data_IF_148452891421
#
_entry.id   IF_148452891421
#
_cell.length_a   1.000
_cell.length_b   1.000
_cell.length_c   1.000
_cell.angle_alpha   90.00
_cell.angle_beta   90.00
_cell.angle_gamma   90.00
#
_symmetry.space_group_name_H-M   'P 1'
#
loop_
_entity.id
_entity.type
_entity.pdbx_description
1 polymer ?
#
# COMPACT_ATOMS: atom_id res chain seq x y z
N UNK A 1 -49.35 23.66 17.28
CA UNK A 1 -48.47 22.85 16.51
C UNK A 1 -47.12 22.40 16.69
N UNK A 2 -47.39 20.99 16.33
CA UNK A 2 -46.57 20.21 16.83
C UNK A 2 -45.17 20.54 15.37
N UNK A 3 -43.91 20.60 15.69
CA UNK A 3 -42.62 20.57 14.71
C UNK A 3 -42.43 18.98 14.68
N UNK A 4 -43.03 18.79 13.66
CA UNK A 4 -43.17 17.59 12.43
C UNK A 4 -41.32 17.33 13.00
N UNK A 5 -41.11 15.95 13.46
CA UNK A 5 -39.78 15.88 13.68
C UNK A 5 -38.72 15.85 12.61
N UNK A 6 -37.87 16.64 11.65
CA UNK A 6 -37.06 15.74 10.71
C UNK A 6 -36.61 15.10 10.91
N UNK A 7 -36.72 14.16 9.79
CA UNK A 7 -36.51 12.75 9.35
C UNK A 7 -34.92 12.88 9.30
N UNK A 8 -34.23 12.12 10.28
CA UNK A 8 -32.34 12.24 10.62
C UNK A 8 -32.13 10.89 9.44
N UNK A 9 -32.72 10.88 8.27
CA UNK A 9 -32.63 9.79 7.32
C UNK A 9 -30.80 10.59 6.56
N UNK A 10 -30.52 11.85 6.23
CA UNK A 10 -30.06 12.39 5.66
C UNK A 10 -28.32 13.06 6.71
N UNK A 11 -27.70 12.64 6.05
CA UNK A 11 -26.40 13.16 6.92
C UNK A 11 -26.20 14.87 6.78
N UNK A 12 -26.86 14.94 6.40
CA UNK A 12 -26.83 16.80 6.34
C UNK A 12 -27.62 17.19 7.80
N UNK A 13 -28.58 16.35 7.87
CA UNK A 13 -29.39 16.44 9.12
C UNK A 13 -29.11 16.44 10.11
N UNK A 14 -27.88 14.77 10.35
CA UNK A 14 -27.38 14.52 11.05
C UNK A 14 -26.50 15.33 11.72
N UNK A 15 -25.62 16.27 10.63
CA UNK A 15 -24.62 16.72 11.09
C UNK A 15 -24.66 18.87 10.88
N UNK A 16 -25.72 19.14 11.92
CA UNK A 16 -26.12 20.62 11.04
C UNK A 16 -24.92 21.33 11.12
N UNK A 17 -24.24 21.35 12.33
CA UNK A 17 -22.99 22.08 12.47
C UNK A 17 -21.57 22.32 11.13
N UNK A 18 -21.62 20.92 10.84
CA UNK A 18 -20.52 20.70 9.58
C UNK A 18 -21.13 21.85 8.37
N UNK A 19 -20.11 22.65 7.28
CA UNK A 19 -20.53 22.65 6.29
C UNK A 19 -21.04 21.53 5.09
N UNK A 20 -21.70 21.02 4.94
CA UNK A 20 -22.55 20.03 4.08
C UNK A 20 -22.48 21.14 2.81
N UNK A 21 -22.16 20.66 1.82
CA UNK A 21 -22.68 20.88 0.45
C UNK A 21 -24.31 20.78 0.17
N UNK A 22 -25.18 21.80 0.09
CA UNK A 22 -26.50 21.30 -0.25
C UNK A 22 -26.96 20.28 -1.59
N UNK A 23 -27.51 18.95 -1.30
CA UNK A 23 -27.79 18.17 -2.48
C UNK A 23 -27.96 18.83 -3.96
N UNK A 24 -27.66 18.91 -4.67
CA UNK A 24 -27.46 19.59 -6.05
C UNK A 24 -29.38 19.06 -6.17
N UNK A 25 -30.24 20.26 -6.57
CA UNK A 25 -31.23 19.52 -6.85
C UNK A 25 -31.32 19.79 -8.63
N UNK A 26 -31.66 19.13 -9.48
CA UNK A 26 -31.65 19.12 -10.89
C UNK A 26 -32.59 19.46 -11.32
N UNK A 27 -32.83 20.55 -11.71
CA UNK A 27 -34.16 21.41 -12.41
C UNK A 27 -34.58 20.42 -13.83
N UNK A 28 -35.75 20.19 -13.85
CA UNK A 28 -36.32 18.93 -14.81
C UNK A 28 -35.94 19.94 -15.94
N UNK A 29 -34.89 19.19 -17.26
CA UNK A 29 -34.78 20.04 -18.14
C UNK A 29 -35.39 20.59 -19.58
N UNK A 30 -35.36 21.42 -20.41
CA UNK A 30 -36.82 22.01 -20.95
C UNK A 30 -36.08 21.03 -22.46
N UNK A 31 -36.50 20.53 -23.27
CA UNK A 31 -35.88 20.92 -24.88
C UNK A 31 -35.10 21.23 -25.16
N UNK A 32 -35.39 22.75 -25.32
CA UNK A 32 -33.87 23.84 -25.44
C UNK A 32 -32.77 23.55 -24.94
N UNK A 33 -33.09 23.36 -23.34
CA UNK A 33 -31.65 22.80 -22.61
C UNK A 33 -30.85 21.57 -22.81
N UNK A 34 -31.90 20.74 -23.33
CA UNK A 34 -30.90 19.59 -23.81
C UNK A 34 -30.23 19.67 -25.33
N UNK A 35 -31.14 20.43 -25.96
CA UNK A 35 -30.12 20.65 -27.37
C UNK A 35 -29.27 21.46 -27.14
N UNK A 36 -29.35 22.75 -26.45
CA UNK A 36 -28.43 23.26 -25.78
C UNK A 36 -26.82 22.60 -25.55
N UNK A 37 -27.27 21.44 -24.53
CA UNK A 37 -26.29 21.12 -23.97
C UNK A 37 -25.64 19.62 -25.05
N UNK A 38 -26.42 19.34 -25.59
CA UNK A 38 -26.08 18.42 -27.05
C UNK A 38 -24.86 19.12 -27.81
N UNK A 39 -25.20 20.34 -28.12
CA UNK A 39 -24.31 21.12 -28.58
C UNK A 39 -22.89 21.50 -28.34
N UNK A 40 -23.22 22.16 -26.94
CA UNK A 40 -22.03 22.30 -26.27
C UNK A 40 -20.90 20.96 -26.07
N UNK A 41 -21.60 20.09 -25.82
CA UNK A 41 -21.13 18.44 -25.48
C UNK A 41 -20.39 18.34 -26.98
N UNK A 42 -21.03 18.21 -28.05
CA UNK A 42 -20.29 18.48 -29.46
C UNK A 42 -19.21 19.50 -29.79
N UNK A 43 -19.07 20.45 -29.54
CA UNK A 43 -18.11 21.60 -28.81
C UNK A 43 -16.59 21.04 -28.29
N UNK A 44 -17.01 20.45 -27.04
CA UNK A 44 -16.32 20.22 -25.66
C UNK A 44 -15.56 18.97 -26.50
N UNK A 45 -16.82 17.79 -27.49
CA UNK A 45 -16.04 16.69 -27.99
C UNK A 45 -15.03 17.29 -28.78
N UNK A 46 -15.09 18.67 -29.86
CA UNK A 46 -14.13 18.73 -31.19
C UNK A 46 -12.90 19.62 -30.03
N UNK A 47 -13.36 20.57 -29.57
CA UNK A 47 -11.87 21.00 -28.04
C UNK A 47 -11.09 20.65 -27.47
N UNK A 48 -11.48 18.95 -27.61
CA UNK A 48 -10.99 17.86 -26.96
C UNK A 48 -10.02 17.32 -27.98
N UNK A 49 -10.52 17.11 -29.08
CA UNK A 49 -10.25 16.39 -29.99
C UNK A 49 -8.91 17.24 -30.69
N UNK A 50 -8.95 18.44 -30.67
CA UNK A 50 -7.66 19.74 -31.29
C UNK A 50 -6.93 19.60 -29.90
N UNK A 51 -7.31 19.56 -28.43
CA UNK A 51 -6.25 19.43 -27.84
C UNK A 51 -5.32 18.50 -27.90
N UNK A 52 -5.59 17.08 -27.79
CA UNK A 52 -5.05 15.87 -27.95
C UNK A 52 -4.28 15.94 -29.45
N UNK A 53 -4.41 16.92 -30.59
CA UNK A 53 -3.90 16.78 -31.92
C UNK A 53 -2.79 17.64 -31.33
N UNK A 54 -2.61 19.02 -30.79
CA UNK A 54 -1.73 19.94 -30.08
C UNK A 54 -0.87 19.14 -28.94
N UNK A 55 -1.41 18.57 -28.30
CA UNK A 55 -0.83 17.76 -27.55
C UNK A 55 0.82 16.63 -28.21
N UNK A 56 -0.12 15.99 -29.23
CA UNK A 56 0.69 14.80 -29.83
C UNK A 56 1.47 15.74 -31.15
N UNK A 57 1.49 17.07 -31.56
CA UNK A 57 2.41 17.81 -32.34
C UNK A 57 3.37 18.62 -31.35
N UNK A 58 2.72 18.56 -30.10
CA UNK A 58 4.06 19.07 -29.10
C UNK A 58 4.89 17.90 -28.69
N UNK A 59 4.50 17.05 -28.38
CA UNK A 59 5.54 15.12 -28.72
C UNK A 59 6.36 15.09 -29.70
N UNK A 60 5.63 15.34 -31.03
CA UNK A 60 6.72 15.10 -32.27
C UNK A 60 7.52 16.12 -31.68
N UNK A 61 7.54 17.39 -32.17
CA UNK A 61 8.38 18.92 -31.10
C UNK A 61 9.84 18.28 -30.60
N UNK A 62 9.08 17.75 -29.10
CA UNK A 62 9.77 16.94 -28.17
C UNK A 62 10.64 16.30 -28.49
N UNK A 63 10.40 15.23 -29.49
CA UNK A 63 11.07 13.92 -30.10
C UNK A 63 12.43 14.31 -31.01
N UNK A 64 11.70 15.58 -31.96
CA UNK A 64 12.72 16.00 -32.66
C UNK A 64 13.89 16.55 -31.81
N UNK A 65 13.33 18.10 -30.64
CA UNK A 65 14.21 18.16 -30.18
C UNK A 65 15.24 17.41 -29.12
N UNK A 66 14.60 16.47 -28.86
CA UNK A 66 15.35 15.68 -28.41
C UNK A 66 16.88 14.75 -29.08
N UNK A 67 16.08 14.46 -30.26
CA UNK A 67 16.99 14.22 -31.34
C UNK A 67 18.19 15.13 -31.77
N UNK A 68 17.69 16.13 -31.82
CA UNK A 68 18.95 16.97 -32.28
C UNK A 68 20.06 17.50 -31.35
N UNK A 69 19.75 17.14 -29.40
CA UNK A 69 20.42 17.23 -28.39
C UNK A 69 21.20 15.81 -28.69
N UNK A 70 20.75 15.02 -28.78
CA UNK A 70 21.30 13.96 -28.46
C UNK A 70 22.25 13.86 -30.21
N UNK A 71 22.15 14.31 -31.39
CA UNK A 71 23.33 14.88 -32.42
C UNK A 71 24.11 15.99 -31.85
N UNK A 72 23.22 16.76 -31.51
CA UNK A 72 24.58 18.16 -31.06
C UNK A 72 25.47 17.91 -30.25
N UNK A 73 25.27 16.60 -29.26
CA UNK A 73 26.08 16.44 -28.00
C UNK A 73 26.99 15.05 -27.95
N UNK A 74 26.53 14.23 -29.33
CA UNK A 74 26.84 12.86 -29.19
C UNK A 74 26.52 12.29 -27.82
N UNK A 75 25.20 12.06 -27.77
CA UNK A 75 24.68 11.46 -26.31
C UNK A 75 23.32 10.50 -26.75
N UNK A 76 23.18 9.31 -26.03
CA UNK A 76 22.23 8.89 -26.58
C UNK A 76 20.86 9.74 -26.17
N UNK A 77 19.44 9.34 -27.16
CA UNK A 77 18.39 9.76 -26.94
C UNK A 77 17.64 9.62 -25.49
N UNK A 78 17.79 8.13 -25.37
CA UNK A 78 17.72 8.01 -23.89
C UNK A 78 18.03 9.01 -22.82
N UNK A 79 19.45 9.10 -23.01
CA UNK A 79 20.12 9.94 -21.93
C UNK A 79 18.95 11.20 -22.07
N UNK A 80 19.28 12.05 -22.94
CA UNK A 80 18.60 13.36 -22.88
C UNK A 80 17.02 13.30 -22.59
N UNK A 81 16.39 12.32 -22.93
CA UNK A 81 15.03 12.15 -22.71
C UNK A 81 14.48 12.14 -21.54
N UNK A 82 15.51 11.46 -20.48
CA UNK A 82 15.51 11.20 -19.16
C UNK A 82 15.65 12.13 -18.03
N UNK A 83 16.97 13.18 -18.64
CA UNK A 83 17.06 14.86 -18.38
C UNK A 83 16.12 15.65 -18.37
N UNK A 84 15.76 15.87 -19.86
CA UNK A 84 14.34 16.60 -20.13
C UNK A 84 12.90 16.23 -19.26
N UNK A 85 12.89 15.42 -18.56
CA UNK A 85 11.34 14.98 -18.27
C UNK A 85 11.72 14.53 -16.87
N UNK A 86 12.92 15.51 -15.97
CA UNK A 86 12.87 15.58 -14.44
C UNK A 86 12.40 14.07 -13.88
N UNK A 87 13.16 12.99 -14.64
CA UNK A 87 11.91 11.53 -14.35
C UNK A 87 12.76 11.02 -12.80
N UNK A 88 11.87 11.82 -11.98
CA UNK A 88 11.91 11.77 -10.37
C UNK A 88 12.54 10.05 -10.54
N UNK A 89 13.73 9.80 -9.73
CA UNK A 89 14.20 8.46 -9.99
C UNK A 89 13.79 7.94 -8.92
N UNK A 90 12.66 7.40 -9.64
CA UNK A 90 11.77 6.14 -9.11
C UNK A 90 12.31 4.65 -9.26
N UNK A 91 13.41 4.28 -8.30
CA UNK A 91 14.06 3.24 -8.71
C UNK A 91 13.43 2.19 -9.26
N UNK A 92 13.31 1.72 -10.24
CA UNK A 92 12.26 0.38 -10.18
C UNK A 92 13.11 -0.47 -9.48
N UNK A 93 12.39 -1.27 -8.78
CA UNK A 93 13.05 -2.39 -8.09
C UNK A 93 13.24 -3.17 -9.16
N UNK A 94 14.87 -3.76 -8.62
CA UNK A 94 15.23 -4.69 -10.00
C UNK A 94 14.96 -5.84 -10.29
N UNK A 95 14.35 -6.16 -11.21
CA UNK A 95 13.88 -8.19 -11.20
C UNK A 95 14.96 -8.81 -10.71
N UNK A 96 14.45 -10.19 -10.45
CA UNK A 96 15.31 -11.13 -10.37
C UNK A 96 15.51 -11.14 -11.97
N UNK A 97 16.81 -11.86 -11.70
CA UNK A 97 17.70 -12.20 -12.81
C UNK A 97 18.27 -13.56 -12.93
N UNK A 98 18.39 -14.01 -13.84
CA UNK A 98 18.92 -15.18 -13.64
C UNK A 98 20.41 -15.19 -12.95
N UNK A 99 21.33 -14.65 -13.80
CA UNK A 99 22.59 -14.56 -13.18
C UNK A 99 22.73 -14.29 -11.57
N UNK A 100 21.55 -13.54 -10.99
CA UNK A 100 21.68 -13.11 -9.37
C UNK A 100 21.01 -14.10 -8.99
N UNK A 101 20.33 -15.13 -9.37
CA UNK A 101 19.94 -15.89 -8.79
C UNK A 101 20.82 -17.36 -8.61
N UNK A 102 21.77 -17.64 -10.01
CA UNK A 102 22.75 -18.54 -10.02
C UNK A 102 23.33 -17.96 -8.73
N UNK A 103 24.30 -16.63 -8.80
CA UNK A 103 25.13 -16.80 -7.83
C UNK A 103 24.47 -16.53 -6.35
N UNK A 104 23.32 -16.36 -6.29
CA UNK A 104 22.63 -16.48 -4.65
C UNK A 104 22.16 -18.24 -4.13
N UNK A 105 22.45 -18.78 -5.30
CA UNK A 105 22.81 -20.68 -5.01
C UNK A 105 23.43 -20.72 -4.56
N UNK A 106 24.57 -21.07 -5.53
CA UNK A 106 26.17 -20.85 -5.40
C UNK A 106 26.44 -20.22 -3.48
N UNK A 107 25.77 -19.28 -3.39
CA UNK A 107 26.26 -18.94 -2.04
C UNK A 107 25.51 -19.44 -1.11
N UNK A 108 24.60 -20.14 -1.68
CA UNK A 108 23.63 -20.62 -0.48
C UNK A 108 24.64 -22.48 -0.28
N UNK A 109 24.73 -22.79 -1.56
CA UNK A 109 25.41 -24.56 -1.34
C UNK A 109 26.80 -24.23 -0.44
N UNK A 110 27.49 -23.02 -1.00
CA UNK A 110 28.67 -22.44 0.10
C UNK A 110 28.93 -22.53 0.87
N UNK A 111 27.99 -21.94 1.57
CA UNK A 111 27.81 -21.53 2.92
C UNK A 111 27.42 -23.17 3.81
N UNK A 112 26.86 -23.68 3.25
CA UNK A 112 26.41 -25.17 3.62
C UNK A 112 26.93 -25.93 3.81
N UNK A 113 28.30 -26.19 2.56
CA UNK A 113 29.08 -27.00 2.54
C UNK A 113 30.42 -26.51 3.06
N UNK A 114 30.41 -25.40 3.40
CA UNK A 114 30.93 -25.15 4.67
C UNK A 114 33.11 -24.57 3.63
N UNK A 115 32.73 -24.56 2.80
CA UNK A 115 33.92 -24.30 1.46
C UNK A 115 33.50 -22.76 1.53
N UNK A 116 35.26 -22.26 2.14
CA UNK A 116 35.59 -21.20 2.11
C UNK A 116 36.04 -20.45 0.61
N UNK A 117 36.55 -21.10 0.05
CA UNK A 117 36.95 -20.79 -1.67
C UNK A 117 35.87 -20.66 -2.54
N UNK A 118 35.01 -21.65 -2.01
CA UNK A 118 33.35 -21.16 -2.90
C UNK A 118 32.91 -19.92 -2.38
N UNK A 119 33.03 -19.14 -1.04
CA UNK A 119 32.36 -17.91 -0.90
C UNK A 119 33.68 -16.98 -1.46
N UNK A 120 34.97 -17.22 -1.76
CA UNK A 120 36.15 -16.36 -2.18
C UNK A 120 35.45 -16.25 -3.80
N UNK A 121 35.24 -17.57 -4.64
CA UNK A 121 34.54 -17.02 -5.88
C UNK A 121 33.06 -16.47 -5.64
N UNK A 122 32.57 -16.48 -4.82
CA UNK A 122 31.29 -15.54 -4.90
C UNK A 122 31.53 -13.86 -4.60
N UNK A 123 32.62 -14.08 -3.77
CA UNK A 123 33.46 -12.54 -3.62
C UNK A 123 33.51 -11.59 -4.88
N UNK A 124 34.56 -12.67 -5.31
CA UNK A 124 34.82 -12.22 -6.56
C UNK A 124 34.34 -11.82 -8.36
N UNK A 125 33.21 -12.98 -7.77
CA UNK A 125 31.99 -12.55 -8.91
C UNK A 125 32.50 -14.12 -9.94
N UNK A 126 31.18 -15.11 -10.00
CA UNK A 126 31.12 -16.33 -10.71
C UNK A 126 31.94 -15.74 -12.38
N UNK A 127 32.73 -16.17 -12.70
CA UNK A 127 33.66 -16.04 -14.06
C UNK A 127 31.62 -16.00 -15.13
N UNK A 128 32.33 -15.07 -16.15
CA UNK A 128 31.15 -15.00 -17.52
C UNK A 128 31.19 -16.90 -17.81
N UNK A 129 32.46 -17.16 -18.49
CA UNK A 129 32.36 -18.89 -18.79
C UNK A 129 32.04 -19.67 -17.94
N UNK A 130 31.79 -19.96 -16.60
CA UNK A 130 31.23 -21.18 -15.43
C UNK A 130 29.78 -20.58 -15.28
N UNK A 131 29.25 -19.57 -15.57
CA UNK A 131 28.07 -19.01 -15.84
C UNK A 131 27.32 -19.20 -16.96
N UNK A 132 28.18 -19.69 -18.20
CA UNK A 132 27.93 -20.16 -19.35
C UNK A 132 27.13 -21.61 -19.17
N UNK A 133 28.37 -22.08 -18.87
CA UNK A 133 28.18 -23.80 -18.42
C UNK A 133 27.27 -24.35 -17.39
N UNK A 134 27.03 -22.95 -16.53
CA UNK A 134 26.00 -23.94 -15.57
C UNK A 134 24.94 -23.67 -15.98
N UNK A 135 24.22 -22.51 -16.94
CA UNK A 135 23.34 -22.09 -17.26
C UNK A 135 22.94 -23.29 -18.75
N UNK A 136 23.77 -23.58 -19.36
CA UNK A 136 23.36 -24.51 -20.37
C UNK A 136 23.07 -25.80 -20.48
N UNK A 137 23.51 -26.23 -18.90
CA UNK A 137 23.55 -27.34 -18.16
C UNK A 137 22.04 -27.78 -17.15
N UNK A 138 21.43 -26.51 -17.00
CA UNK A 138 20.23 -26.24 -16.11
C UNK A 138 18.98 -26.35 -16.68
N UNK A 139 17.72 -27.37 -16.80
CA UNK A 139 16.86 -27.26 -17.07
C UNK A 139 15.81 -26.04 -16.99
N UNK A 140 15.13 -25.88 -17.80
CA UNK A 140 14.36 -24.64 -17.77
C UNK A 140 13.24 -24.81 -16.47
N UNK A 141 13.19 -25.68 -15.74
CA UNK A 141 12.26 -25.56 -14.51
C UNK A 141 12.83 -25.63 -13.26
N UNK A 142 14.23 -25.78 -13.15
CA UNK A 142 15.47 -25.16 -12.54
C UNK A 142 15.79 -24.18 -12.65
N UNK A 143 15.74 -23.00 -13.74
CA UNK A 143 16.31 -21.92 -14.30
C UNK A 143 14.58 -20.82 -13.61
N UNK A 144 13.51 -21.22 -13.19
CA UNK A 144 12.17 -20.85 -12.96
C UNK A 144 12.13 -20.61 -10.95
N UNK A 145 12.46 -21.95 -11.00
CA UNK A 145 12.78 -21.96 -9.93
C UNK A 145 13.92 -21.01 -8.94
N UNK A 146 14.74 -21.16 -9.31
CA UNK A 146 16.38 -20.35 -8.57
C UNK A 146 15.79 -18.85 -8.93
N UNK A 147 14.96 -18.48 -9.74
CA UNK A 147 14.08 -16.79 -9.95
C UNK A 147 13.00 -16.82 -9.06
N UNK A 148 12.29 -17.51 -8.51
CA UNK A 148 11.34 -17.49 -7.57
C UNK A 148 11.57 -17.82 -6.72
N UNK A 149 12.95 -18.42 -6.58
CA UNK A 149 13.40 -18.30 -4.47
C UNK A 149 14.06 -17.37 -4.63
N UNK A 150 14.83 -16.41 -5.54
CA UNK A 150 15.85 -15.29 -5.35
C UNK A 150 14.61 -14.03 -5.14
N UNK A 151 13.49 -14.37 -5.55
CA UNK A 151 12.11 -13.53 -5.59
C UNK A 151 11.42 -13.35 -4.11
N UNK A 152 11.03 -14.41 -3.60
CA UNK A 152 10.81 -14.60 -1.88
C UNK A 152 11.56 -14.20 -1.53
N UNK A 153 12.84 -14.49 -1.66
CA UNK A 153 14.15 -14.18 -0.65
C UNK A 153 14.09 -12.29 -0.64
N UNK A 154 14.00 -11.77 -1.50
CA UNK A 154 13.60 -10.35 -1.96
C UNK A 154 12.75 -9.85 -1.40
N UNK A 155 11.77 -10.41 -1.01
CA UNK A 155 10.60 -9.66 -0.35
C UNK A 155 10.68 -9.94 0.93
N UNK A 156 11.41 -11.27 1.53
CA UNK A 156 11.29 -11.35 2.84
C UNK A 156 12.37 -10.37 3.57
N UNK A 157 13.66 -10.18 2.81
CA UNK A 157 14.70 -9.43 2.85
C UNK A 157 13.94 -7.91 3.10
N UNK A 158 13.12 -7.23 2.13
CA UNK A 158 12.47 -5.98 2.43
C UNK A 158 11.61 -6.04 3.54
N UNK A 159 10.95 -6.94 3.51
CA UNK A 159 10.30 -7.08 5.19
C UNK A 159 10.68 -7.51 6.73
N UNK A 160 12.58 -7.85 6.49
CA UNK A 160 13.01 -7.95 8.08
C UNK A 160 14.38 -8.15 7.99
N UNK A 161 15.19 -7.71 7.05
CA UNK A 161 16.53 -8.43 7.30
C UNK A 161 17.63 -7.54 7.81
N UNK A 162 17.22 -6.12 8.07
CA UNK A 162 18.30 -4.95 8.63
C UNK A 162 17.77 -3.34 8.82
N UNK A 163 16.96 -4.16 9.97
CA UNK A 163 15.41 -2.31 10.35
C UNK A 163 16.06 -2.90 11.83
N UNK A 164 16.83 -1.86 12.74
CA UNK A 164 16.89 -1.68 13.76
C UNK A 164 16.11 -1.49 14.30
N UNK A 165 15.65 -1.78 15.96
CA UNK A 165 14.50 -1.50 16.59
C UNK A 165 14.01 -0.19 16.41
N UNK A 166 14.69 0.83 16.44
CA UNK A 166 14.95 2.09 16.15
C UNK A 166 14.17 2.80 14.70
N UNK A 167 14.76 2.15 13.37
CA UNK A 167 13.94 1.95 11.99
C UNK A 167 12.82 1.40 12.01
N UNK A 168 12.46 0.42 12.85
CA UNK A 168 11.22 -0.18 13.26
C UNK A 168 10.20 0.44 13.68
N UNK A 169 10.72 1.28 14.51
CA UNK A 169 10.10 1.99 15.64
C UNK A 169 9.18 3.39 14.38
N UNK A 170 10.93 4.24 14.04
CA UNK A 170 10.23 5.09 12.87
C UNK A 170 9.15 4.61 11.75
N UNK A 171 9.42 3.52 10.82
CA UNK A 171 8.42 3.10 9.85
C UNK A 171 6.89 2.93 10.25
N UNK A 172 6.82 2.78 12.14
CA UNK A 172 5.84 2.13 12.30
C UNK A 172 4.84 3.58 12.67
N UNK A 173 5.73 4.25 13.53
CA UNK A 173 5.70 5.82 13.25
C UNK A 173 4.93 6.51 12.37
N UNK A 174 5.84 6.68 10.85
CA UNK A 174 5.30 7.15 10.20
C UNK A 174 4.24 6.75 9.51
N UNK A 175 3.59 5.24 9.17
CA UNK A 175 3.03 4.71 8.92
C UNK A 175 1.29 5.26 9.75
N UNK A 176 1.48 5.26 10.88
CA UNK A 176 0.73 5.67 12.43
C UNK A 176 0.24 7.20 11.49
N UNK A 177 0.87 8.17 11.44
CA UNK A 177 0.80 9.28 10.64
C UNK A 177 0.07 9.35 9.88
N UNK A 178 0.52 8.52 8.81
CA UNK A 178 -0.23 8.51 7.33
C UNK A 178 -1.93 8.21 7.51
N UNK A 179 -2.14 7.08 8.24
CA UNK A 179 -3.27 6.36 8.93
C UNK A 179 -4.14 7.33 9.60
N UNK A 180 -3.76 8.72 10.54
CA UNK A 180 -4.07 9.55 10.90
C UNK A 180 -4.87 10.86 10.01
N UNK A 181 -3.79 10.68 9.39
CA UNK A 181 -4.36 12.21 8.14
C UNK A 181 -5.90 11.73 7.24
N UNK A 182 -5.79 10.24 7.20
CA UNK A 182 -6.23 9.77 6.18
C UNK A 182 -7.88 9.33 7.36
N UNK A 183 -7.82 9.65 8.54
CA UNK A 183 -9.07 9.44 9.71
C UNK A 183 -10.01 10.53 9.81
N UNK A 184 -8.32 11.68 9.36
CA UNK A 184 -9.23 13.08 10.11
C UNK A 184 -9.72 13.50 8.74
N UNK A 185 -9.33 13.03 7.84
CA UNK A 185 -9.64 13.28 6.18
C UNK A 185 -11.27 12.34 6.38
N UNK A 186 -11.60 11.22 6.56
CA UNK A 186 -12.26 10.56 6.36
C UNK A 186 -13.61 11.15 7.41
N UNK A 187 -13.62 11.87 8.66
CA UNK A 187 -14.28 12.31 9.34
C UNK A 187 -14.39 13.69 8.84
N UNK A 188 -13.99 14.57 8.09
CA UNK A 188 -14.17 15.90 7.61
C UNK A 188 -15.28 15.67 6.60
N UNK A 189 -15.12 14.87 5.97
CA UNK A 189 -15.79 14.61 4.71
C UNK A 189 -17.09 13.80 4.56
N UNK A 190 -17.17 12.94 5.77
CA UNK A 190 -18.33 11.66 5.64
C UNK A 190 -18.71 11.81 7.39
N UNK A 191 -18.41 12.17 7.94
CA UNK A 191 -18.63 11.66 9.53
C UNK A 191 -18.96 10.88 10.09
N UNK A 192 -17.82 9.89 9.29
CA UNK A 192 -17.51 8.42 10.12
C UNK A 192 -16.64 8.54 11.21
N UNK A 193 -17.09 8.51 12.68
CA UNK A 193 -16.22 8.32 13.65
C UNK A 193 -15.48 7.47 13.44
N UNK A 194 -13.95 7.28 14.08
CA UNK A 194 -12.60 6.16 14.11
C UNK A 194 -11.57 6.24 14.73
N UNK A 195 -11.26 5.02 15.29
CA UNK A 195 -10.20 5.42 15.98
C UNK A 195 -9.16 4.09 15.33
N UNK A 196 -8.37 4.19 15.92
CA UNK A 196 -6.92 2.73 15.31
C UNK A 196 -5.91 2.91 16.27
N UNK A 197 -5.48 1.67 17.14
CA UNK A 197 -4.68 1.27 18.08
C UNK A 197 -3.17 0.72 17.61
N UNK A 198 -2.52 1.02 17.35
CA UNK A 198 -0.57 0.99 17.25
C UNK A 198 0.20 0.32 18.16
N UNK A 199 0.71 -0.52 18.45
CA UNK A 199 1.02 -1.45 19.59
C UNK A 199 2.26 -1.74 19.30
N UNK A 200 3.80 -1.98 19.98
CA UNK A 200 4.43 -3.01 19.63
C UNK A 200 4.25 -4.63 19.87
N UNK A 201 4.56 -5.37 19.32
CA UNK A 201 4.54 -7.02 19.17
C UNK A 201 4.98 -7.28 20.48
N UNK A 202 6.37 -6.89 20.83
CA UNK A 202 7.32 -7.54 21.44
C UNK A 202 7.91 -6.66 22.64
N UNK A 203 8.29 -7.01 23.92
CA UNK A 203 8.73 -5.53 25.10
C UNK A 203 10.35 -5.27 24.18
N UNK A 204 11.01 -5.82 23.67
CA UNK A 204 11.88 -5.57 23.18
C UNK A 204 11.78 -4.28 22.34
N UNK A 205 10.99 -4.57 21.69
CA UNK A 205 10.51 -3.27 20.41
C UNK A 205 10.54 -2.13 21.08
N UNK A 206 11.16 -1.02 20.03
CA UNK A 206 11.19 0.45 20.39
C UNK A 206 10.44 1.49 20.28
N UNK A 207 9.29 0.73 19.04
CA UNK A 207 7.68 1.29 19.02
C UNK A 207 7.10 1.76 19.98
N UNK A 208 6.88 2.93 20.44
CA UNK A 208 5.69 3.12 21.16
C UNK A 208 4.46 3.35 20.78
N UNK A 209 3.55 2.92 21.70
CA UNK A 209 2.43 2.48 21.28
C UNK A 209 1.38 4.08 21.05
N UNK A 210 1.00 3.62 20.08
CA UNK A 210 0.20 5.34 19.44
C UNK A 210 -1.76 4.75 19.26
N UNK A 211 -1.98 5.98 19.48
CA UNK A 211 -3.87 6.21 19.43
C UNK A 211 -3.96 7.32 18.49
N UNK A 212 -4.55 6.67 17.42
CA UNK A 212 -5.05 7.87 16.41
C UNK A 212 -6.80 7.66 16.70
N UNK A 213 -7.43 9.12 16.85
CA UNK A 213 -9.09 9.20 17.01
C UNK A 213 -9.18 9.90 15.87
N UNK A 214 -10.20 10.51 15.16
CA UNK A 214 -11.39 11.44 14.87
C UNK A 214 -11.94 11.98 15.65
N UNK A 215 -12.16 12.87 16.09
CA UNK A 215 -13.39 13.74 16.62
C UNK A 215 -13.66 13.53 17.89
N UNK A 216 -12.41 13.06 18.54
CA UNK A 216 -12.88 12.66 19.89
C UNK A 216 -13.36 11.50 20.09
N UNK A 217 -13.21 10.16 18.96
CA UNK A 217 -13.89 9.38 19.06
C UNK A 217 -13.41 8.28 20.54
N UNK A 218 -12.09 8.55 21.04
CA UNK A 218 -11.83 8.36 22.47
C UNK A 218 -12.64 7.93 23.77
N UNK A 219 -12.94 9.55 23.45
CA UNK A 219 -14.13 9.15 24.78
C UNK A 219 -15.21 8.69 24.78
N UNK A 220 -15.69 7.32 24.06
CA UNK A 220 -16.44 6.47 23.73
C UNK A 220 -15.51 5.13 24.84
N UNK A 221 -14.52 5.11 24.39
CA UNK A 221 -14.11 4.22 25.86
C UNK A 221 -14.25 4.27 27.20
N UNK A 222 -14.34 5.96 27.53
CA UNK A 222 -14.35 6.20 28.89
C UNK A 222 -16.09 6.31 29.58
N UNK A 223 -17.13 6.72 28.15
CA UNK A 223 -18.14 6.61 28.43
C UNK A 223 -18.99 5.55 28.50
N UNK A 224 -18.32 4.21 27.61
CA UNK A 224 -18.93 2.88 26.90
C UNK A 224 -18.50 2.17 28.34
N UNK A 225 -16.78 2.11 28.79
CA UNK A 225 -16.60 0.85 29.52
C UNK A 225 -16.22 1.60 31.03
N UNK A 226 -16.08 2.98 31.36
CA UNK A 226 -15.86 3.50 32.41
C UNK A 226 -13.76 3.41 32.67
N UNK A 227 -13.03 3.48 31.41
CA UNK A 227 -11.96 3.17 31.37
C UNK A 227 -11.33 4.42 30.30
N UNK A 228 -10.31 4.68 30.24
CA UNK A 228 -9.73 5.58 29.48
C UNK A 228 -9.39 4.50 28.39
N UNK A 229 -9.14 5.29 27.23
CA UNK A 229 -8.55 4.78 25.48
C UNK A 229 -6.75 4.26 26.00
N UNK A 230 -6.47 5.06 26.59
CA UNK A 230 -4.88 4.75 27.59
C UNK A 230 -5.23 3.39 28.08
N UNK A 231 -6.06 3.45 28.54
CA UNK A 231 -5.80 1.97 29.68
C UNK A 231 -6.30 0.79 28.60
N UNK A 232 -6.92 1.15 27.69
CA UNK A 232 -7.57 -0.02 26.89
C UNK A 232 -5.62 -0.06 26.20
N UNK A 233 -5.25 0.62 25.36
CA UNK A 233 -3.81 0.67 24.48
C UNK A 233 -3.10 0.05 25.34
N UNK A 234 -3.09 0.03 26.45
CA UNK A 234 -2.01 -0.62 27.48
C UNK A 234 -2.49 -1.72 27.80
N UNK A 235 -3.14 -2.32 28.00
CA UNK A 235 -4.03 -3.80 28.05
C UNK A 235 -3.73 -4.26 26.81
N UNK A 236 -4.08 -3.44 25.81
CA UNK A 236 -3.59 -4.56 23.92
C UNK A 236 -2.26 -4.44 23.94
N UNK A 237 -1.44 -3.35 24.54
CA UNK A 237 0.11 -3.53 24.45
C UNK A 237 0.57 -4.82 25.29
N UNK A 238 0.01 -4.87 26.19
CA UNK A 238 0.18 -5.76 27.31
C UNK A 238 -0.08 -7.14 27.11
N UNK A 239 -1.25 -7.20 26.49
CA UNK A 239 -1.71 -8.42 25.63
C UNK A 239 -0.80 -9.10 24.55
N UNK A 240 -0.64 -7.89 23.52
CA UNK A 240 0.23 -8.31 22.41
C UNK A 240 1.43 -8.56 22.81
N UNK A 241 2.34 -8.16 24.08
CA UNK A 241 3.75 -8.36 24.38
C UNK A 241 3.68 -10.10 25.42
N UNK A 242 2.29 -10.17 25.84
CA UNK A 242 2.55 -11.73 26.53
C UNK A 242 1.76 -12.34 25.22
N UNK A 243 1.77 -12.21 23.88
CA UNK A 243 1.54 -13.49 22.93
C UNK A 243 2.98 -13.92 22.77
N UNK A 244 2.84 -15.52 23.41
CA UNK A 244 3.74 -16.31 22.55
C UNK A 244 3.88 -16.13 21.31
N UNK A 245 5.54 -15.30 21.22
CA UNK A 245 5.49 -16.63 19.22
C UNK A 245 5.32 -17.90 19.33
N UNK A 246 4.95 -18.57 19.95
CA UNK A 246 4.75 -19.93 19.40
C UNK A 246 4.23 -20.27 18.23
N UNK A 247 5.22 -20.24 17.11
CA UNK A 247 5.20 -20.59 15.84
C UNK A 247 4.10 -21.87 15.39
N UNK A 248 3.59 -22.09 16.55
CA UNK A 248 2.28 -23.10 16.54
C UNK A 248 1.13 -22.55 17.13
N UNK A 249 0.68 -21.39 17.07
CA UNK A 249 -0.85 -20.91 17.35
C UNK A 249 -1.10 -21.09 15.78
N UNK A 250 -0.08 -21.13 14.98
CA UNK A 250 -1.64 -21.81 13.93
C UNK A 250 -1.23 -23.23 13.41
N UNK A 251 -1.24 -24.27 14.42
CA UNK A 251 -1.51 -25.39 14.57
C UNK A 251 -1.71 -25.98 15.59
N UNK A 252 -1.94 -25.42 16.66
CA UNK A 252 -2.80 -26.07 17.72
C UNK A 252 -3.97 -26.11 17.63
N UNK A 253 -4.69 -27.78 17.65
CA UNK A 253 -6.64 -28.04 17.27
C UNK A 253 -7.29 -27.32 18.24
N UNK A 254 -6.73 -26.52 19.29
CA UNK A 254 -7.58 -25.72 20.21
C UNK A 254 -8.01 -24.73 19.71
N UNK A 255 -6.88 -23.96 19.27
CA UNK A 255 -6.59 -22.09 18.36
C UNK A 255 -7.66 -22.53 16.93
N UNK A 256 -7.65 -23.84 16.17
CA UNK A 256 -8.46 -23.86 15.57
C UNK A 256 -9.52 -23.60 15.52
N UNK A 257 -10.03 -24.58 16.41
CA UNK A 257 -11.72 -25.14 17.46
C UNK A 257 -12.21 -23.35 17.56
N UNK A 258 -11.19 -22.72 18.20
CA UNK A 258 -11.49 -21.64 18.84
C UNK A 258 -12.56 -20.30 17.88
N UNK A 259 -11.24 -20.44 16.81
CA UNK A 259 -11.24 -19.41 15.33
C UNK A 259 -12.71 -20.05 14.44
N UNK A 260 -13.09 -21.66 14.48
CA UNK A 260 -14.05 -22.15 13.65
C UNK A 260 -15.22 -21.44 14.76
N UNK A 261 -15.27 -21.73 15.87
CA UNK A 261 -16.59 -21.05 17.05
C UNK A 261 -16.84 -19.68 16.59
N UNK A 262 -15.54 -18.56 16.77
CA UNK A 262 -16.00 -17.64 16.35
C UNK A 262 -16.81 -16.93 15.13
N UNK A 263 -16.03 -17.71 13.39
CA UNK A 263 -16.15 -17.93 12.45
C UNK A 263 -18.05 -18.32 12.10
N UNK A 264 -18.35 -19.54 12.89
CA UNK A 264 -19.42 -19.70 12.92
C UNK A 264 -20.50 -18.55 13.91
N UNK A 265 -20.11 -17.99 15.01
CA UNK A 265 -20.90 -16.83 15.67
C UNK A 265 -20.88 -16.07 14.38
N UNK A 266 -19.87 -15.26 14.09
CA UNK A 266 -19.94 -13.97 13.24
C UNK A 266 -20.89 -14.67 11.86
N UNK A 267 -20.90 -15.76 11.51
CA UNK A 267 -22.06 -15.76 10.41
C UNK A 267 -23.21 -15.81 10.63
N UNK A 268 -23.60 -16.48 12.01
CA UNK A 268 -25.02 -16.63 12.65
C UNK A 268 -25.31 -15.11 12.92
N UNK A 269 -24.36 -14.18 13.39
CA UNK A 269 -24.91 -12.88 13.81
C UNK A 269 -25.03 -12.15 12.17
N UNK A 270 -24.37 -12.29 11.35
CA UNK A 270 -24.67 -12.22 10.08
C UNK A 270 -25.62 -11.99 9.46
N UNK A 271 -26.02 -13.43 9.52
CA UNK A 271 -27.26 -13.87 8.99
C UNK A 271 -28.67 -13.60 9.87
N UNK A 272 -28.41 -13.30 11.41
CA UNK A 272 -29.66 -12.28 12.02
C UNK A 272 -29.90 -11.18 11.57
N UNK A 273 -28.92 -10.15 10.92
CA UNK A 273 -29.00 -8.87 10.89
C UNK A 273 -29.15 -8.84 9.48
N UNK A 274 -29.57 -10.05 8.46
CA UNK A 274 -30.55 -10.11 7.40
C UNK A 274 -31.73 -10.40 7.09
N UNK A 275 -32.33 -10.35 8.64
CA UNK A 275 -34.28 -11.23 8.62
C UNK A 275 -34.74 -9.61 9.22
N UNK A 276 -33.94 -8.32 8.90
CA UNK A 276 -35.32 -7.15 8.95
C UNK A 276 -35.34 -6.20 7.59
#
# INVERSE_FOLDING_TARGET
MPKEKASLSTHAARNPAKAVQQPRRRANQSSATKATKALAAAQRAQAKDALFADINDHYLEKRQLIKDLAKKHNKKENYIKKLLNNDVHTKTKRSANLWNAVVHDFSIKAKEAGDESALEVVRDGLSKEEYQTIKANMSEDEKKHLLKQLASKRKVEFKGIRVTNKSLAMDAMQTANSINDQLIDLFERTGVRTFAMFTRSHAEDSAVPNIVDSDNARDFFKQAFGKSFSEFLLKFEQWSCTLDRDDDRANDVQSVRKQIVLLILDGLRAAMQGFD
#
